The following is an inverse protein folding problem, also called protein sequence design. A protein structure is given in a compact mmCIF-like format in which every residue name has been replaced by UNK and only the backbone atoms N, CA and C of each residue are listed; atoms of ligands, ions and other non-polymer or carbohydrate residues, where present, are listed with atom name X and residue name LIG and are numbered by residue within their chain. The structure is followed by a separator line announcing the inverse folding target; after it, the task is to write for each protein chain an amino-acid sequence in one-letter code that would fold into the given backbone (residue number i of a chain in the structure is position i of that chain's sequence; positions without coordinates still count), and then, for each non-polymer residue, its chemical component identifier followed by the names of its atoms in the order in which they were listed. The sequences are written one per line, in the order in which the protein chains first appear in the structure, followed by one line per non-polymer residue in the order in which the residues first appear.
data_IF_482650577096
#
_entry.id   IF_482650577096
#
_cell.length_a   1.000
_cell.length_b   1.000
_cell.length_c   1.000
_cell.angle_alpha   90.00
_cell.angle_beta   90.00
_cell.angle_gamma   90.00
#
_symmetry.space_group_name_H-M   'P 1'
#
loop_
_entity.id
_entity.type
_entity.pdbx_description
1 polymer ?
#
# COMPACT_ATOMS: atom_id res chain seq x y z
N UNK A 1 7.05 0.53 22.34
CA UNK A 1 6.37 0.75 20.98
C UNK A 1 6.11 0.24 19.38
N UNK A 2 5.10 -0.10 19.23
CA UNK A 2 4.94 -1.00 18.30
C UNK A 2 5.62 -0.46 17.22
N UNK A 3 5.97 -1.24 16.30
CA UNK A 3 6.22 -1.01 14.89
C UNK A 3 4.92 -0.44 14.24
N UNK A 4 4.93 0.67 13.35
CA UNK A 4 3.85 1.07 12.89
C UNK A 4 3.57 1.38 11.68
N UNK A 5 4.91 0.47 10.95
CA UNK A 5 5.11 0.73 9.37
C UNK A 5 5.14 -0.03 8.75
N UNK A 6 3.93 -0.49 8.24
CA UNK A 6 3.62 -1.62 7.15
C UNK A 6 3.00 -0.98 5.56
N UNK A 7 3.59 -1.99 4.65
CA UNK A 7 2.44 -2.03 3.26
C UNK A 7 1.20 -2.29 3.59
N UNK A 8 0.75 -1.82 2.63
CA UNK A 8 -1.05 -1.69 2.98
C UNK A 8 -1.70 -3.15 2.16
N UNK A 9 -0.77 -3.38 1.28
CA UNK A 9 -1.15 -5.00 0.17
C UNK A 9 0.24 -5.99 0.44
N UNK A 10 -0.70 -7.08 0.08
CA UNK A 10 -0.06 -8.39 0.52
C UNK A 10 1.82 -8.25 -0.29
N UNK A 11 1.33 -7.93 -2.05
CA UNK A 11 3.13 -7.75 -2.58
C UNK A 11 3.46 -6.79 -1.83
N UNK A 12 4.63 -7.21 -1.84
CA UNK A 12 6.19 -6.16 -1.60
C UNK A 12 6.00 -5.11 -1.99
N UNK A 13 6.54 -5.54 -3.50
CA UNK A 13 6.45 -4.29 -4.75
C UNK A 13 4.83 -4.17 -5.41
N UNK A 14 4.44 -3.20 -6.55
CA UNK A 14 3.63 -2.55 -7.39
C UNK A 14 3.96 -3.49 -8.31
N UNK A 15 2.96 -4.32 -8.94
CA UNK A 15 3.02 -4.55 -10.57
C UNK A 15 3.25 -3.07 -11.86
N UNK A 16 4.38 -3.59 -12.38
CA UNK A 16 4.24 -3.06 -13.90
C UNK A 16 2.89 -2.70 -14.30
N UNK A 17 2.75 -1.41 -14.55
CA UNK A 17 1.76 -0.44 -15.70
C UNK A 17 0.13 -0.51 -14.21
N UNK A 18 0.86 -1.15 -12.94
CA UNK A 18 0.08 -0.12 -12.31
C UNK A 18 -0.11 1.33 -11.59
N UNK A 19 -1.18 1.94 -11.04
CA UNK A 19 -1.46 3.09 -10.69
C UNK A 19 -1.08 2.99 -9.25
N UNK A 20 -0.06 3.70 -8.51
CA UNK A 20 0.06 3.83 -7.23
C UNK A 20 0.09 5.32 -6.95
N UNK A 21 -0.45 5.58 -5.52
CA UNK A 21 -0.29 7.01 -5.02
C UNK A 21 1.18 7.44 -4.66
N UNK A 22 1.79 8.22 -4.70
CA UNK A 22 3.01 8.45 -4.95
C UNK A 22 3.31 10.14 -3.68
N UNK A 23 4.25 10.42 -3.29
CA UNK A 23 4.52 11.68 -2.75
C UNK A 23 6.28 11.78 -3.03
N UNK A 24 6.13 13.36 -3.28
CA UNK A 24 7.44 13.67 -3.65
C UNK A 24 8.28 14.19 -2.45
N UNK A 25 9.16 13.10 -2.64
CA UNK A 25 10.36 13.82 -1.44
C UNK A 25 11.23 14.76 -1.93
N UNK A 26 11.96 14.77 -2.47
CA UNK A 26 12.24 15.98 -3.50
C UNK A 26 12.82 16.01 -4.96
N UNK A 27 13.64 16.79 -5.86
CA UNK A 27 13.83 16.98 -6.83
C UNK A 27 15.40 17.57 -7.12
N UNK A 28 15.69 15.76 -7.61
CA UNK A 28 17.51 16.27 -8.53
C UNK A 28 17.34 16.77 -9.89
N UNK A 29 18.88 16.53 -10.34
CA UNK A 29 19.24 17.04 -11.92
C UNK A 29 18.23 16.27 -12.77
N UNK A 30 17.97 15.19 -12.52
CA UNK A 30 17.64 14.02 -13.88
C UNK A 30 16.02 13.46 -13.43
N UNK A 31 15.55 13.97 -12.21
CA UNK A 31 14.17 13.60 -11.98
C UNK A 31 13.57 14.16 -10.55
N UNK A 32 12.34 13.23 -10.58
CA UNK A 32 11.90 13.36 -8.88
C UNK A 32 12.12 11.88 -7.95
N UNK A 33 12.50 12.44 -6.78
CA UNK A 33 12.45 10.97 -5.87
C UNK A 33 11.27 11.05 -5.19
N UNK A 34 10.21 10.08 -5.01
CA UNK A 34 9.47 9.45 -4.75
C UNK A 34 9.23 8.68 -3.77
N UNK A 35 8.04 8.71 -2.99
CA UNK A 35 7.34 7.72 -2.08
C UNK A 35 6.56 7.10 -2.30
N UNK A 36 6.20 5.61 -2.69
CA UNK A 36 5.01 4.79 -3.08
C UNK A 36 4.31 4.30 -1.02
N UNK A 37 3.00 5.50 -1.27
CA UNK A 37 2.74 5.57 0.28
C UNK A 37 1.81 4.33 0.46
N UNK A 38 1.17 3.68 -0.20
CA UNK A 38 0.99 2.32 -0.69
C UNK A 38 1.48 1.31 -0.28
N UNK A 39 3.02 1.15 0.00
CA UNK A 39 4.02 0.36 -0.13
C UNK A 39 5.27 0.27 0.46
N UNK A 40 4.90 1.12 1.59
CA UNK A 40 5.55 1.53 3.31
C UNK A 40 6.85 2.00 2.92
N UNK A 41 6.40 3.00 1.87
CA UNK A 41 6.98 4.34 1.65
C UNK A 41 8.38 3.67 1.12
N UNK A 42 8.19 2.81 -0.34
CA UNK A 42 9.25 2.44 -1.24
C UNK A 42 9.52 3.24 -1.84
N UNK A 43 11.29 3.78 -2.08
CA UNK A 43 11.46 4.73 -2.95
C UNK A 43 11.59 4.72 -4.52
N UNK A 44 10.87 5.65 -5.47
CA UNK A 44 10.88 5.22 -6.50
C UNK A 44 11.37 6.85 -7.08
N UNK A 45 11.73 6.88 -8.50
CA UNK A 45 11.95 7.44 -8.83
C UNK A 45 11.15 8.37 -10.49
N UNK A 46 10.60 9.44 -10.64
CA UNK A 46 10.10 9.75 -12.01
C UNK A 46 11.18 10.62 -13.03
N UNK A 47 11.54 10.06 -13.78
CA UNK A 47 12.79 10.58 -14.65
C UNK A 47 11.45 12.13 -15.40
N UNK A 48 12.50 13.02 -15.55
CA UNK A 48 11.37 14.46 -15.84
C UNK A 48 10.75 14.19 -17.57
N UNK A 49 11.49 13.20 -18.36
CA UNK A 49 10.95 13.26 -19.89
C UNK A 49 9.57 11.93 -19.63
N UNK A 50 9.44 11.63 -18.65
CA UNK A 50 7.69 11.04 -17.54
C UNK A 50 7.18 11.68 -16.89
N UNK A 51 7.35 13.24 -16.88
CA UNK A 51 6.30 13.83 -16.18
C UNK A 51 5.01 14.45 -16.72
N UNK A 52 5.46 14.49 -17.98
CA UNK A 52 5.00 15.42 -18.98
C UNK A 52 5.19 15.00 -20.61
N UNK A 53 4.07 15.25 -21.36
CA UNK A 53 3.53 14.89 -22.78
C UNK A 53 4.52 16.09 -23.53
N UNK A 54 4.27 17.69 -22.88
CA UNK A 54 4.43 19.20 -23.17
C UNK A 54 5.99 19.66 -22.72
N UNK A 55 6.81 20.73 -23.53
CA UNK A 55 7.82 21.27 -23.64
C UNK A 55 7.71 21.45 -21.82
N UNK A 56 8.01 21.61 -20.58
CA UNK A 56 8.77 21.76 -19.74
C UNK A 56 8.98 23.13 -19.63
N UNK A 57 8.64 24.20 -18.72
CA UNK A 57 8.50 25.57 -19.07
C UNK A 57 9.73 25.91 -17.30
N UNK A 58 9.07 25.29 -16.18
CA UNK A 58 9.28 25.38 -14.96
C UNK A 58 9.06 23.60 -14.59
N UNK A 59 9.85 23.15 -13.98
CA UNK A 59 9.46 21.89 -13.05
C UNK A 59 8.76 22.18 -11.81
N UNK A 60 9.35 22.99 -11.22
CA UNK A 60 8.67 23.51 -9.60
C UNK A 60 6.63 23.47 -9.55
N UNK A 61 6.22 23.71 -11.50
CA UNK A 61 5.12 24.42 -11.51
C UNK A 61 4.60 22.21 -11.69
N UNK A 62 5.23 21.57 -12.14
CA UNK A 62 4.25 20.18 -12.60
C UNK A 62 4.52 19.17 -11.32
N UNK A 63 5.44 19.58 -10.48
CA UNK A 63 5.62 18.81 -9.59
C UNK A 63 6.10 19.44 -8.09
N UNK A 64 5.62 18.89 -6.92
CA UNK A 64 6.20 19.89 -5.68
C UNK A 64 6.08 19.10 -4.79
N UNK A 65 7.65 19.00 -3.66
CA UNK A 65 7.57 18.32 -2.68
C UNK A 65 6.42 18.67 -2.18
N UNK A 66 6.16 17.09 -1.24
CA UNK A 66 5.23 17.41 -0.35
C UNK A 66 3.79 16.76 -0.90
N UNK A 67 3.74 16.80 -2.06
CA UNK A 67 2.25 16.84 -2.69
C UNK A 67 2.18 14.97 -3.40
N UNK A 68 1.13 14.41 -2.72
CA UNK A 68 0.48 13.26 -3.27
C UNK A 68 0.07 13.11 -4.48
N UNK A 69 0.59 12.60 -5.60
CA UNK A 69 -0.39 12.16 -6.98
C UNK A 69 -0.17 10.78 -7.02
N UNK A 70 -0.91 10.68 -8.06
CA UNK A 70 -0.95 8.99 -8.94
C UNK A 70 0.12 8.88 -9.67
N UNK A 71 0.81 7.30 -10.15
CA UNK A 71 1.86 7.59 -10.97
C UNK A 71 1.62 6.15 -11.33
N UNK A 72 2.16 6.00 -12.45
CA UNK A 72 1.98 4.38 -13.10
C UNK A 72 3.48 4.02 -13.10
N UNK A 73 3.72 2.66 -12.55
CA UNK A 73 4.98 2.05 -12.57
C UNK A 73 5.20 1.69 -13.33
N UNK A 74 6.54 1.91 -14.12
CA UNK A 74 7.29 1.51 -15.81
C UNK A 74 7.95 -0.04 -15.88
N UNK A 75 8.78 0.07 -14.12
CA UNK A 75 9.61 -0.99 -14.05
C UNK A 75 9.96 -0.70 -12.54
N UNK A 76 10.17 -2.48 -12.21
CA UNK A 76 10.29 -2.93 -10.78
C UNK A 76 11.57 -3.89 -10.78
N UNK A 77 12.90 -3.33 -10.56
CA UNK A 77 13.79 -3.94 -9.78
C UNK A 77 14.06 -4.56 -8.34
N UNK A 78 13.32 -5.80 -8.43
CA UNK A 78 13.49 -6.13 -6.94
C UNK A 78 14.16 -6.59 -6.32
N UNK A 79 15.77 -6.97 -6.75
CA UNK A 79 16.96 -6.82 -6.17
C UNK A 79 17.55 -5.35 -5.72
N UNK A 80 17.03 -4.51 -6.14
CA UNK A 80 17.71 -2.71 -5.67
C UNK A 80 16.55 -2.53 -4.99
N UNK A 81 15.66 -2.68 -4.99
CA UNK A 81 14.59 -2.16 -4.70
C UNK A 81 14.26 -1.01 -5.12
N UNK A 82 14.28 -0.43 -6.56
CA UNK A 82 14.23 0.52 -7.14
C UNK A 82 12.32 0.35 -8.23
N UNK A 83 12.15 1.24 -8.35
CA UNK A 83 10.92 1.38 -9.28
C UNK A 83 10.96 2.87 -9.63
N UNK A 84 11.16 2.67 -11.36
CA UNK A 84 10.45 3.44 -11.99
C UNK A 84 9.31 4.15 -12.10
N UNK A 85 9.03 5.11 -12.63
CA UNK A 85 7.73 5.36 -12.52
C UNK A 85 7.27 6.69 -14.00
N UNK A 86 6.07 6.72 -14.02
CA UNK A 86 5.80 7.85 -15.11
C UNK A 86 4.35 8.33 -14.35
N UNK A 87 4.66 9.59 -14.78
CA UNK A 87 3.28 11.07 -14.23
C UNK A 87 2.17 10.99 -15.58
N UNK A 88 2.80 11.32 -16.56
CA UNK A 88 2.51 11.30 -18.18
C UNK A 88 1.84 10.19 -18.95
N UNK A 89 1.85 9.22 -18.06
CA UNK A 89 1.18 7.66 -18.45
C UNK A 89 -0.17 7.73 -17.77
N UNK A 90 -0.27 8.15 -16.51
CA UNK A 90 -1.83 8.01 -16.14
C UNK A 90 -2.74 8.87 -16.69
N UNK A 91 -3.80 7.51 -17.46
CA UNK A 91 -4.76 8.47 -17.59
C UNK A 91 -5.61 9.08 -16.72
N UNK A 92 -6.66 9.77 -16.64
CA UNK A 92 -7.97 10.54 -16.55
C UNK A 92 -8.54 9.83 -15.10
N UNK A 93 -9.01 9.05 -15.84
CA UNK A 93 -9.69 7.28 -15.31
C UNK A 93 -8.83 6.96 -14.45
N UNK A 94 -7.56 5.97 -15.21
CA UNK A 94 -6.56 5.92 -13.74
C UNK A 94 -6.42 6.32 -12.71
N UNK A 95 -6.44 7.64 -12.38
CA UNK A 95 -5.89 8.86 -11.25
C UNK A 95 -7.08 8.31 -10.80
N UNK A 96 -8.42 8.99 -11.31
CA UNK A 96 -9.25 8.76 -10.53
C UNK A 96 -9.50 7.37 -9.50
N UNK A 97 -9.57 6.57 -10.18
CA UNK A 97 -9.76 4.92 -9.67
C UNK A 97 -8.30 4.50 -8.47
N UNK A 98 -6.99 5.09 -9.14
CA UNK A 98 -5.87 5.19 -8.02
C UNK A 98 -5.92 5.86 -6.63
N UNK A 99 -6.85 7.17 -6.96
CA UNK A 99 -7.38 8.79 -5.91
C UNK A 99 -8.50 7.41 -4.77
N UNK A 100 -8.97 6.94 -5.57
CA UNK A 100 -10.34 6.22 -4.89
C UNK A 100 -9.62 5.03 -3.86
N UNK A 101 -9.53 4.28 -4.45
CA UNK A 101 -8.58 2.83 -4.09
C UNK A 101 -7.55 3.26 -3.18
N UNK A 102 -6.47 4.06 -3.06
CA UNK A 102 -5.81 4.46 -2.15
C UNK A 102 -6.40 5.43 -0.75
N UNK A 103 -7.86 6.11 -1.13
CA UNK A 103 -8.26 6.89 -0.18
C UNK A 103 -9.44 5.59 0.88
N UNK A 104 -9.23 4.36 -0.15
CA UNK A 104 -10.14 3.35 0.57
C UNK A 104 -8.87 2.53 1.79
N UNK A 105 -7.73 2.33 1.12
CA UNK A 105 -6.57 1.65 1.84
C UNK A 105 -6.19 2.90 3.05
N UNK A 106 -5.85 3.71 2.98
CA UNK A 106 -5.60 4.77 3.92
C UNK A 106 -7.16 4.91 5.15
N UNK A 107 -7.94 4.36 5.06
CA UNK A 107 -8.96 4.11 5.56
C UNK A 107 -8.81 3.01 6.84
N UNK A 108 -8.72 2.13 6.16
CA UNK A 108 -7.99 0.57 7.05
C UNK A 108 -6.82 0.82 7.38
N UNK A 109 -5.92 1.31 6.93
CA UNK A 109 -4.82 1.39 7.39
C UNK A 109 -4.68 2.61 8.67
N UNK A 110 -5.65 3.30 8.46
CA UNK A 110 -5.98 4.58 10.04
C UNK A 110 -6.50 3.76 11.06
N UNK A 111 -7.45 2.61 10.77
CA UNK A 111 -7.94 2.01 11.53
C UNK A 111 -7.22 0.65 11.98
N UNK A 112 -6.02 0.13 11.51
CA UNK A 112 -4.85 -0.93 11.82
C UNK A 112 -4.18 -0.40 12.62
N UNK A 113 -3.58 0.72 12.14
CA UNK A 113 -2.63 1.50 13.25
C UNK A 113 -3.03 2.24 14.53
N UNK A 114 -4.38 2.32 14.82
CA UNK A 114 -4.99 2.58 16.23
C UNK A 114 -5.03 1.14 16.96
N UNK A 115 -5.83 0.15 16.08
CA UNK A 115 -5.75 -1.01 16.96
C UNK A 115 -4.18 -1.73 17.24
N UNK A 116 -2.74 -1.57 16.81
CA UNK A 116 -1.65 -1.90 16.63
C UNK A 116 -1.51 -0.95 17.68
N UNK A 117 -1.14 0.13 18.03
CA UNK A 117 -1.20 1.23 19.31
C UNK A 117 -1.65 0.83 20.81
N UNK A 118 -3.42 0.53 20.45
CA UNK A 118 -4.20 0.37 20.93
C UNK A 118 -3.90 -1.43 22.11
N UNK A 119 -3.49 -2.13 21.34
CA UNK A 119 -3.10 -3.40 21.68
C UNK A 119 -1.65 -3.63 21.73
N UNK A 120 -0.86 -2.47 22.03
CA UNK A 120 0.93 -2.26 21.83
C UNK A 120 1.26 -3.54 20.80
N UNK A 121 0.56 -3.99 19.48
CA UNK A 121 1.14 -4.88 18.83
C UNK A 121 1.80 -4.69 17.53
N UNK A 122 2.45 -4.96 16.64
CA UNK A 122 3.40 -4.55 15.56
C UNK A 122 2.08 -4.60 14.60
N UNK A 123 2.22 -4.00 13.64
CA UNK A 123 1.37 -3.30 12.34
C UNK A 123 1.12 -4.52 11.71
N UNK A 124 2.54 -5.23 10.79
CA UNK A 124 2.39 -6.00 10.03
C UNK A 124 2.01 -7.28 10.11
N UNK A 125 1.90 -8.02 11.46
CA UNK A 125 1.06 -9.07 11.81
C UNK A 125 -0.45 -8.80 11.69
N UNK A 126 -0.74 -8.09 12.01
CA UNK A 126 -2.44 -7.68 11.85
C UNK A 126 -2.66 -7.29 10.53
N UNK A 127 -1.59 -7.23 9.69
CA UNK A 127 -2.07 -6.73 8.09
C UNK A 127 -2.44 -8.36 7.74
N UNK A 128 -1.36 -9.31 8.33
CA UNK A 128 -1.30 -10.38 7.68
C UNK A 128 -2.16 -11.63 7.91
N UNK A 129 -2.54 -11.32 8.97
CA UNK A 129 -3.69 -11.94 10.06
C UNK A 129 -5.09 -11.39 9.40
N UNK A 130 -5.33 -10.63 9.03
CA UNK A 130 -6.73 -9.56 9.15
C UNK A 130 -6.74 -9.22 7.60
N UNK A 131 -6.32 -8.24 7.20
CA UNK A 131 -6.51 -7.53 6.09
C UNK A 131 -5.85 -8.01 4.82
N UNK A 132 -4.96 -8.82 4.51
CA UNK A 132 -4.61 -9.59 3.67
C UNK A 132 -5.54 -10.66 3.01
N UNK A 133 -5.67 -11.33 4.22
CA UNK A 133 -7.15 -12.05 3.62
C UNK A 133 -8.33 -11.92 3.63
N UNK A 134 -8.91 -10.61 4.09
CA UNK A 134 -9.98 -9.83 3.37
C UNK A 134 -9.62 -9.24 1.91
N UNK A 135 -8.46 -9.35 1.35
CA UNK A 135 -8.32 -8.22 0.56
C UNK A 135 -8.34 -9.52 -0.46
N UNK A 136 -8.52 -10.67 -0.28
CA UNK A 136 -8.05 -12.08 -1.47
C UNK A 136 -9.56 -12.65 -1.33
N UNK A 137 -10.43 -12.49 0.02
CA UNK A 137 -11.55 -12.80 -0.12
C UNK A 137 -12.59 -12.09 -0.67
N UNK A 138 -12.74 -10.92 -0.64
CA UNK A 138 -13.70 -9.57 -1.23
C UNK A 138 -13.09 -8.07 -1.56
N UNK A 139 -11.77 -8.32 -2.39
CA UNK A 139 -11.17 -7.86 -3.66
C UNK A 139 -10.32 -6.70 -2.68
N UNK A 140 -10.96 -6.08 -1.80
CA UNK A 140 -10.81 -5.40 -0.81
C UNK A 140 -10.56 -4.92 0.82
N UNK A 141 -9.69 -5.12 1.81
CA UNK A 141 -10.67 -4.80 3.22
C UNK A 141 -11.27 -3.87 3.16
N UNK A 142 -11.54 -2.80 2.87
CA UNK A 142 -12.46 -1.73 3.00
C UNK A 142 -13.72 -2.41 2.43
N UNK A 143 -14.28 -3.29 1.79
CA UNK A 143 -15.48 -3.86 1.36
C UNK A 143 -15.88 -4.88 2.35
N UNK A 144 -15.16 -5.55 2.98
CA UNK A 144 -15.18 -6.38 4.21
C UNK A 144 -15.80 -5.84 4.97
N UNK A 145 -14.75 -4.69 5.52
CA UNK A 145 -15.08 -3.61 6.88
C UNK A 145 -16.57 -2.67 6.51
N UNK A 146 -17.34 -2.47 5.42
CA UNK A 146 -18.40 -2.13 5.63
C UNK A 146 -19.24 -3.47 6.01
N UNK A 147 -18.77 -4.70 5.81
CA UNK A 147 -19.76 -5.78 5.37
C UNK A 147 -19.83 -6.19 7.42
N UNK A 148 -18.93 -5.82 8.29
CA UNK A 148 -18.71 -6.01 9.12
C UNK A 148 -19.29 -4.82 10.06
N UNK A 149 -19.59 -3.80 9.57
CA UNK A 149 -20.51 -3.01 10.02
C UNK A 149 -22.07 -3.49 10.55
N UNK A 150 -21.80 -4.21 9.73
CA UNK A 150 -23.72 -4.84 9.85
C UNK A 150 -23.95 -6.19 10.11
N UNK A 151 -22.38 -7.16 10.17
CA UNK A 151 -22.48 -8.28 10.65
C UNK A 151 -21.18 -8.92 10.74
N UNK A 152 -20.82 -8.25 12.14
CA UNK A 152 -19.33 -8.49 12.17
C UNK A 152 -18.91 -10.01 12.73
N UNK A 153 -19.92 -10.83 12.99
CA UNK A 153 -19.56 -12.16 13.92
C UNK A 153 -18.95 -12.81 12.58
N UNK A 154 -20.48 -13.01 11.42
CA UNK A 154 -19.36 -13.59 10.18
C UNK A 154 -18.93 -13.80 9.05
N UNK A 155 -18.40 -12.27 9.60
CA UNK A 155 -17.03 -11.89 8.59
C UNK A 155 -15.20 -12.24 9.62
N UNK A 156 -15.87 -12.36 10.86
CA UNK A 156 -14.54 -12.26 11.72
C UNK A 156 -14.12 -13.59 12.54
N UNK A 157 -14.84 -14.46 12.44
CA UNK A 157 -15.39 -16.04 12.83
C UNK A 157 -14.68 -16.64 11.43
N UNK A 158 -14.53 -16.06 10.19
CA UNK A 158 -14.62 -16.29 9.18
C UNK A 158 -12.87 -16.21 9.08
N UNK A 159 -12.23 -15.69 9.94
CA UNK A 159 -10.92 -15.01 9.85
C UNK A 159 -10.17 -15.41 10.84
N UNK A 160 -10.79 -16.11 11.85
CA UNK A 160 -9.94 -16.98 13.36
C UNK A 160 -9.50 -18.21 12.33
N UNK A 161 -8.24 -18.24 12.87
CA UNK A 161 -7.32 -19.01 12.32
C UNK A 161 -6.74 -20.09 13.57
N UNK A 162 -6.85 -21.01 13.65
CA UNK A 162 -6.55 -22.52 14.67
C UNK A 162 -5.36 -21.67 15.34
N UNK A 163 -4.89 -21.27 16.51
CA UNK A 163 -3.33 -21.48 16.61
C UNK A 163 -2.50 -22.49 17.12
N UNK A 164 -1.68 -22.82 15.90
CA UNK A 164 -1.17 -24.22 15.94
C UNK A 164 0.69 -23.82 16.58
N UNK A 165 0.33 -24.11 17.91
CA UNK A 165 1.77 -24.26 18.65
C UNK A 165 2.79 -25.17 17.73
N UNK A 166 3.37 -25.28 17.42
CA UNK A 166 4.81 -26.46 17.82
C UNK A 166 4.68 -27.15 19.30
N UNK A 167 4.67 -28.21 19.31
CA UNK A 167 4.63 -28.71 20.68
C UNK A 167 6.58 -29.00 20.57
N UNK A 168 6.90 -28.94 21.92
CA UNK A 168 8.72 -29.43 22.31
C UNK A 168 9.00 -30.73 21.59
N UNK A 169 8.02 -31.71 20.52
CA UNK A 169 8.49 -32.43 19.62
C UNK A 169 7.90 -32.59 18.57
N UNK A 170 7.96 -31.02 18.10
CA UNK A 170 7.62 -31.37 16.78
C UNK A 170 6.33 -31.19 16.04
N UNK A 171 4.99 -31.76 17.15
CA UNK A 171 3.97 -32.02 16.33
C UNK A 171 3.51 -30.37 16.49
N UNK A 172 2.18 -29.99 15.17
CA UNK A 172 1.68 -29.01 15.10
C UNK A 172 0.54 -29.43 16.00
N UNK A 173 0.08 -29.03 17.21
CA UNK A 173 -0.95 -29.27 18.13
C UNK A 173 -2.24 -27.52 17.94
N UNK A 174 -3.30 -28.45 17.28
CA UNK A 174 -4.54 -27.10 16.99
C UNK A 174 -4.83 -27.24 18.53
N UNK A 175 -5.18 -25.85 19.18
CA UNK A 175 -5.57 -25.40 20.26
C UNK A 175 -6.80 -24.56 19.62
N UNK A 176 -8.23 -25.40 20.52
CA UNK A 176 -9.64 -25.03 20.29
C UNK A 176 -9.40 -23.87 21.22
#
# INVERSE_FOLDING_TARGET
MPNLECRMYEPRFPEVDAAVMIQVKHIADMGAYVSLLEYNNIEGMILFSELSRRRIRSISSLIKVGRQEPAIVLRVDRDKGYIDLSKRRVSEEEAHACEDRYNKSKLVHSIMRHVAETLEIDLEPLYQRICWPLYRKYGHAFEAFKLIVADPDSILDALTYEEKETGPDGQEVVID
#
